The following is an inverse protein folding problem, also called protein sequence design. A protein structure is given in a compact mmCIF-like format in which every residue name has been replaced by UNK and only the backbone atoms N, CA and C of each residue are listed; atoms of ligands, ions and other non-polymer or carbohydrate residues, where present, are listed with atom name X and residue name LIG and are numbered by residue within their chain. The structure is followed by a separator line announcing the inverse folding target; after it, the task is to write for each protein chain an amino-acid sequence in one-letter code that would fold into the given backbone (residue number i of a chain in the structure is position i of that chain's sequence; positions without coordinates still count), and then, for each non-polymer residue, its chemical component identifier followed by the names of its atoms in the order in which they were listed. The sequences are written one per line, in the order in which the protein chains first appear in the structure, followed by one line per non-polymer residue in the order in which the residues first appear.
data_IF_844657662301
#
_entry.id   IF_844657662301
#
_cell.length_a   1.000
_cell.length_b   1.000
_cell.length_c   1.000
_cell.angle_alpha   90.00
_cell.angle_beta   90.00
_cell.angle_gamma   90.00
#
_symmetry.space_group_name_H-M   'P 1'
#
loop_
_entity.id
_entity.type
_entity.pdbx_description
1 polymer ?
#
# COMPACT_ATOMS: atom_id res chain seq x y z
N UNK A 1 15.80 7.42 4.39
CA UNK A 1 15.52 6.34 5.15
C UNK A 1 13.97 5.63 5.10
N UNK A 2 14.32 4.54 4.11
CA UNK A 2 13.42 3.38 4.05
C UNK A 2 12.45 3.06 5.53
N UNK A 3 11.28 3.42 5.61
CA UNK A 3 10.66 3.27 6.78
C UNK A 3 9.03 2.24 6.61
N UNK A 4 8.34 1.53 7.41
CA UNK A 4 7.25 1.01 7.72
C UNK A 4 6.37 1.26 8.54
N UNK A 5 5.34 1.91 8.06
CA UNK A 5 4.13 2.92 9.17
C UNK A 5 3.00 2.42 8.77
N UNK A 6 1.58 2.45 9.60
CA UNK A 6 0.24 2.64 9.62
C UNK A 6 -0.17 3.73 9.33
N UNK A 7 -1.39 3.87 8.52
CA UNK A 7 -2.12 5.29 8.28
C UNK A 7 -3.37 5.07 7.82
N UNK A 8 -4.13 5.44 8.81
CA UNK A 8 -5.44 5.23 7.76
C UNK A 8 -5.74 5.13 6.74
N UNK A 9 -6.80 5.18 6.05
CA UNK A 9 -7.31 5.27 4.81
C UNK A 9 -7.70 6.49 4.19
N UNK A 10 -8.06 7.47 5.27
CA UNK A 10 -8.59 9.02 5.19
C UNK A 10 -7.17 9.99 5.13
N UNK A 11 -6.23 9.37 5.82
CA UNK A 11 -4.96 9.75 5.91
C UNK A 11 -4.22 10.05 4.82
N UNK A 12 -4.34 8.64 3.93
CA UNK A 12 -3.41 8.11 3.38
C UNK A 12 -4.55 9.06 1.72
N UNK A 13 -5.58 9.23 1.73
CA UNK A 13 -6.08 10.02 0.52
C UNK A 13 -6.05 11.32 0.92
N UNK A 14 -5.80 12.21 2.17
CA UNK A 14 -5.87 13.23 2.69
C UNK A 14 -4.27 13.63 1.70
N UNK A 15 -3.31 12.91 1.93
CA UNK A 15 -2.25 12.83 2.07
C UNK A 15 -1.45 12.17 0.83
N UNK A 16 -2.20 12.34 -0.25
CA UNK A 16 -1.70 10.94 -1.29
C UNK A 16 -0.92 11.03 -2.39
N UNK A 17 -0.47 12.69 -2.63
CA UNK A 17 0.88 12.87 -3.33
C UNK A 17 2.03 12.47 -2.58
N UNK A 18 2.20 12.65 -1.44
CA UNK A 18 3.24 12.68 -0.24
C UNK A 18 3.05 11.28 -0.05
N UNK A 19 2.29 10.56 0.15
CA UNK A 19 2.51 9.19 0.70
C UNK A 19 2.92 8.44 -0.98
N UNK A 20 2.48 9.09 -1.51
CA UNK A 20 3.14 8.10 -2.81
C UNK A 20 4.60 8.34 -3.12
N UNK A 21 5.06 9.89 -3.27
CA UNK A 21 6.40 10.28 -3.33
C UNK A 21 7.12 9.57 -1.85
N UNK A 22 6.78 9.32 -0.74
CA UNK A 22 7.45 8.42 0.42
C UNK A 22 7.19 6.94 -0.49
N UNK A 23 6.25 6.49 -0.48
CA UNK A 23 6.77 5.27 -1.26
C UNK A 23 7.54 4.81 -2.37
N UNK A 24 8.04 5.35 -3.18
CA UNK A 24 8.93 5.84 -4.58
C UNK A 24 10.17 6.03 -4.01
N UNK A 25 9.95 7.04 -2.69
CA UNK A 25 11.41 6.94 -1.93
C UNK A 25 12.04 5.85 -1.27
N UNK A 26 11.31 4.91 -1.12
CA UNK A 26 11.32 2.85 -0.12
C UNK A 26 10.58 3.25 1.10
N UNK A 27 9.37 4.35 1.40
CA UNK A 27 8.67 3.51 2.32
C UNK A 27 7.62 2.19 2.06
N UNK A 28 6.92 2.06 3.12
CA UNK A 28 6.09 0.86 2.84
C UNK A 28 4.86 1.62 3.83
N UNK A 29 3.49 1.73 3.37
CA UNK A 29 2.50 2.40 4.22
C UNK A 29 1.39 1.23 4.48
N UNK A 30 1.45 0.38 5.39
CA UNK A 30 0.05 -0.06 5.69
C UNK A 30 -1.09 0.76 5.94
N UNK A 31 -1.99 0.26 4.96
CA UNK A 31 -3.58 1.17 5.01
C UNK A 31 -5.03 0.40 5.45
N UNK A 32 -5.60 1.07 6.16
CA UNK A 32 -6.47 0.41 6.39
C UNK A 32 -7.56 1.20 7.03
N UNK A 33 -8.60 0.74 8.03
CA UNK A 33 -9.85 1.29 7.91
C UNK A 33 -10.28 0.64 9.57
N UNK A 34 -10.58 2.06 10.87
CA UNK A 34 -10.68 1.32 11.99
C UNK A 34 -10.31 0.19 12.36
N UNK A 35 -8.76 0.02 12.90
CA UNK A 35 -7.80 -0.14 12.55
C UNK A 35 -7.55 -1.42 12.33
N UNK A 36 -8.64 -2.08 11.04
CA UNK A 36 -8.20 -3.37 10.24
C UNK A 36 -7.15 -2.72 8.83
N UNK A 37 -6.12 -4.12 8.48
CA UNK A 37 -5.13 -3.44 7.83
C UNK A 37 -5.90 -4.51 6.34
N UNK A 38 -5.93 -3.23 5.40
CA UNK A 38 -6.35 -3.51 4.49
C UNK A 38 -5.64 -4.13 2.78
N UNK A 39 -4.58 -2.69 2.68
CA UNK A 39 -3.78 -2.71 1.60
C UNK A 39 -2.56 -2.50 2.39
N UNK A 40 -1.74 -2.36 1.40
CA UNK A 40 0.35 -1.82 1.76
C UNK A 40 -0.18 -1.08 -0.04
N UNK A 41 0.29 0.43 0.82
CA UNK A 41 1.46 1.09 -0.40
C UNK A 41 2.70 0.63 -0.08
N UNK A 42 3.39 0.71 -1.45
CA UNK A 42 5.22 -0.02 -1.23
C UNK A 42 5.71 0.54 -2.41
N UNK A 43 6.82 0.77 -2.74
CA UNK A 43 7.87 0.96 -3.61
C UNK A 43 8.00 -0.46 -4.37
N UNK A 44 7.83 0.28 -6.05
CA UNK A 44 7.72 -0.90 -6.78
C UNK A 44 9.17 -1.89 -6.86
N UNK A 45 10.16 -1.44 -6.70
CA UNK A 45 11.18 -2.61 -6.62
C UNK A 45 11.10 -3.77 -5.76
N UNK A 46 10.23 -2.98 -4.39
CA UNK A 46 10.01 -4.07 -3.15
C UNK A 46 8.70 -5.18 -3.82
N UNK A 47 7.89 -4.51 -4.44
CA UNK A 47 6.93 -5.34 -5.16
C UNK A 47 7.51 -6.38 -6.14
N UNK A 48 8.23 -6.15 -7.06
CA UNK A 48 9.13 -6.61 -7.83
C UNK A 48 9.64 -8.22 -7.21
N UNK A 49 10.31 -7.35 -6.12
CA UNK A 49 11.16 -8.54 -5.70
C UNK A 49 10.08 -9.48 -4.48
N UNK A 50 9.32 -9.11 -4.17
CA UNK A 50 8.16 -9.46 -3.37
C UNK A 50 7.43 -10.94 -4.28
N UNK A 51 7.58 -9.99 -5.61
CA UNK A 51 6.54 -11.39 -6.95
C UNK A 51 7.85 -12.51 -6.96
N UNK A 52 9.16 -12.55 -7.18
CA UNK A 52 9.71 -13.86 -6.97
C UNK A 52 9.56 -14.66 -5.66
N UNK A 53 9.20 -14.22 -4.64
CA UNK A 53 8.62 -14.85 -3.29
C UNK A 53 7.55 -15.61 -3.35
N UNK A 54 6.10 -14.37 -3.54
CA UNK A 54 4.84 -15.12 -3.56
C UNK A 54 4.21 -14.93 -5.25
N UNK A 55 4.59 -15.49 -5.87
CA UNK A 55 4.04 -15.69 -7.67
C UNK A 55 2.11 -14.69 -7.70
N UNK A 56 2.38 -13.40 -8.54
CA UNK A 56 1.21 -12.84 -8.69
C UNK A 56 1.03 -13.11 -10.24
N UNK A 57 -0.25 -13.28 -10.73
CA UNK A 57 -0.72 -13.44 -11.96
C UNK A 57 -0.59 -12.32 -12.66
N UNK A 58 -0.14 -12.08 -14.03
CA UNK A 58 -0.29 -10.66 -14.21
C UNK A 58 -2.03 -9.94 -14.91
N UNK A 59 -2.83 -11.42 -14.63
CA UNK A 59 -4.14 -11.13 -14.95
C UNK A 59 -4.97 -10.22 -13.69
N UNK A 60 -3.90 -10.18 -12.49
CA UNK A 60 -4.08 -9.57 -11.24
C UNK A 60 -3.78 -8.56 -10.97
N UNK A 61 -2.60 -7.70 -12.46
CA UNK A 61 -2.25 -6.61 -12.25
C UNK A 61 -2.91 -5.56 -12.83
N UNK A 62 -3.31 -4.54 -12.50
CA UNK A 62 -3.83 -3.66 -13.05
C UNK A 62 -3.24 -2.21 -12.44
N UNK A 63 -2.64 -1.71 -13.95
CA UNK A 63 -2.35 -0.56 -14.04
C UNK A 63 -3.19 1.01 -14.18
N UNK A 64 -2.71 2.09 -13.23
CA UNK A 64 -3.61 2.57 -13.04
C UNK A 64 -2.61 4.48 -12.62
N UNK A 65 -3.48 5.29 -13.40
CA UNK A 65 -2.54 6.45 -13.27
C UNK A 65 -2.95 7.11 -11.64
N UNK A 66 -2.21 7.93 -11.18
CA UNK A 66 -2.26 8.09 -9.55
C UNK A 66 -3.09 9.16 -9.25
N UNK A 67 -4.17 9.95 -10.51
CA UNK A 67 -5.51 10.31 -10.35
C UNK A 67 -6.92 9.55 -10.59
N UNK A 68 -6.59 8.64 -11.05
CA UNK A 68 -7.07 7.30 -11.22
C UNK A 68 -7.52 6.95 -10.31
N UNK A 69 -6.27 6.47 -9.20
CA UNK A 69 -6.25 6.08 -8.15
C UNK A 69 -6.54 7.10 -6.99
N UNK A 70 -6.69 7.91 -7.30
CA UNK A 70 -6.75 9.43 -5.58
C UNK A 70 -8.68 9.29 -5.85
N UNK A 71 -9.08 9.73 -7.50
CA UNK A 71 -10.40 9.87 -7.52
C UNK A 71 -11.61 8.60 -7.25
N UNK A 72 -10.70 7.57 -7.66
CA UNK A 72 -11.24 5.88 -7.72
C UNK A 72 -11.02 5.14 -6.13
N UNK A 73 -10.52 5.39 -4.88
CA UNK A 73 -9.70 4.95 -4.57
C UNK A 73 -10.40 3.97 -3.38
N UNK A 74 -11.78 4.21 -3.37
CA UNK A 74 -13.05 3.32 -2.60
C UNK A 74 -12.80 1.98 -3.63
N UNK A 75 -12.91 1.97 -4.92
CA UNK A 75 -13.03 0.75 -6.05
C UNK A 75 -11.78 0.00 -6.45
N UNK A 76 -10.67 1.03 -6.35
CA UNK A 76 -9.26 0.36 -5.94
C UNK A 76 -8.88 -0.29 -4.95
N UNK A 77 -9.29 0.06 -3.74
CA UNK A 77 -8.93 -0.71 -2.64
C UNK A 77 -9.85 -1.92 -2.75
N UNK A 78 -11.32 -1.67 -3.10
CA UNK A 78 -11.88 -2.98 -2.88
C UNK A 78 -11.85 -4.01 -4.24
N UNK A 79 -10.37 -3.88 -4.34
CA UNK A 79 -9.98 -4.80 -6.14
C UNK A 79 -9.27 -5.25 -5.44
N UNK A 80 -8.00 -4.35 -4.89
CA UNK A 80 -7.07 -4.69 -3.96
C UNK A 80 -7.42 -5.55 -2.80
N UNK A 81 -8.43 -5.70 -2.07
CA UNK A 81 -8.83 -6.53 -1.24
C UNK A 81 -9.46 -7.74 -1.54
N UNK A 82 -9.92 -7.79 -2.75
CA UNK A 82 -10.25 -9.18 -3.78
C UNK A 82 -8.91 -9.88 -4.01
N UNK A 83 -8.17 -9.44 -3.80
CA UNK A 83 -6.20 -10.15 -4.08
C UNK A 83 -5.73 -9.36 -5.98
N UNK A 84 -6.45 -7.97 -6.21
CA UNK A 84 -5.64 -7.21 -7.43
C UNK A 84 -4.34 -6.78 -6.37
N UNK A 85 -3.76 -6.20 -7.31
CA UNK A 85 -2.37 -5.20 -7.36
C UNK A 85 -2.50 -3.95 -8.35
N UNK A 86 -2.36 -3.00 -7.94
CA UNK A 86 -2.42 -2.04 -8.31
C UNK A 86 -1.27 -1.31 -8.30
N UNK A 87 -0.71 -1.43 -9.59
CA UNK A 87 0.99 -0.65 -10.49
C UNK A 87 0.21 1.12 -10.77
N UNK A 88 0.86 1.77 -9.47
CA UNK A 88 0.70 3.19 -9.89
C UNK A 88 1.29 3.82 -10.66
N UNK A 89 0.99 4.63 -11.78
CA UNK A 89 1.43 5.73 -12.41
C UNK A 89 1.90 7.12 -12.34
N UNK A 90 2.80 7.87 -11.94
CA UNK A 90 2.87 9.38 -12.35
C UNK A 90 3.45 9.24 -13.93
N UNK A 91 3.50 10.38 -14.90
CA UNK A 91 4.01 10.60 -15.79
C UNK A 91 4.23 9.65 -16.98
N UNK A 92 3.56 8.26 -16.79
CA UNK A 92 4.68 6.96 -17.32
C UNK A 92 5.28 6.80 -16.62
N UNK A 93 5.91 6.96 -15.45
CA UNK A 93 6.80 6.07 -14.49
C UNK A 93 6.46 5.46 -13.88
N UNK A 94 6.18 4.13 -12.95
CA UNK A 94 5.52 3.09 -12.17
C UNK A 94 6.16 3.62 -10.47
N UNK A 95 5.43 4.54 -9.77
CA UNK A 95 5.95 5.20 -8.53
C UNK A 95 5.85 4.57 -7.42
N UNK A 96 4.48 3.67 -7.28
CA UNK A 96 3.89 3.16 -6.26
C UNK A 96 3.18 1.95 -6.33
N UNK A 97 2.96 1.23 -5.78
CA UNK A 97 2.34 -0.29 -5.94
C UNK A 97 1.28 -0.44 -4.91
N UNK A 98 0.57 -0.55 -5.10
CA UNK A 98 -1.23 -1.17 -3.65
C UNK A 98 -1.37 -2.52 -4.20
N UNK A 99 -1.45 -3.03 -3.24
CA UNK A 99 -1.16 -4.89 -2.69
C UNK A 99 -1.76 -4.66 -1.34
N UNK A 100 -2.59 -5.98 -1.82
CA UNK A 100 -3.06 -6.80 -0.32
C UNK A 100 -2.36 -6.99 0.83
N UNK A 101 -2.74 -6.85 1.94
CA UNK A 101 -2.16 -6.65 3.47
C UNK A 101 -2.10 -8.23 2.97
N UNK A 102 -2.22 -9.28 3.12
CA UNK A 102 -2.08 -10.51 3.32
C UNK A 102 -0.93 -11.25 2.43
N UNK A 103 -0.77 -10.72 1.29
CA UNK A 103 0.33 -10.86 0.37
C UNK A 103 1.41 -9.99 0.69
N UNK A 104 1.54 -8.65 1.27
CA UNK A 104 2.75 -8.01 2.14
C UNK A 104 3.42 -8.45 2.55
N UNK A 105 2.45 -9.29 3.70
CA UNK A 105 2.79 -10.02 5.07
C UNK A 105 3.93 -11.37 4.81
N UNK A 106 3.48 -11.46 3.69
CA UNK A 106 3.92 -13.02 3.31
C UNK A 106 5.39 -12.10 2.74
N UNK A 107 5.91 -11.06 2.20
CA UNK A 107 7.27 -10.95 1.09
C UNK A 107 7.81 -10.03 1.96
N UNK A 108 7.47 -9.22 3.09
CA UNK A 108 7.92 -8.19 4.19
C UNK A 108 6.93 -8.74 5.75
N UNK A 109 7.31 -9.37 6.63
CA UNK A 109 7.41 -9.48 7.64
C UNK A 109 7.06 -8.84 8.87
N UNK A 110 8.32 -8.00 8.45
CA UNK A 110 8.95 -6.84 9.30
C UNK A 110 7.18 -5.85 9.12
N UNK A 111 6.09 -5.90 8.20
CA UNK A 111 5.13 -5.18 8.56
C UNK A 111 4.12 -5.76 9.63
N UNK A 112 4.15 -7.02 10.09
CA UNK A 112 3.49 -7.31 11.23
C UNK A 112 4.05 -6.55 12.56
N UNK A 113 5.28 -6.25 12.83
CA UNK A 113 5.91 -5.62 13.58
C UNK A 113 5.86 -4.49 14.18
N UNK A 114 4.51 -3.75 13.27
CA UNK A 114 3.88 -2.62 13.61
C UNK A 114 2.74 -2.88 14.23
N UNK A 115 2.37 -4.44 15.19
CA UNK A 115 1.53 -4.90 15.73
C UNK A 115 1.70 -4.37 17.51
N UNK A 116 3.49 -3.95 17.55
CA UNK A 116 3.62 -3.62 19.05
C UNK A 116 3.49 -2.73 19.53
N UNK A 117 2.87 -1.75 18.84
CA UNK A 117 2.63 -0.09 18.93
C UNK A 117 1.40 0.40 18.86
N UNK A 118 0.51 0.02 20.61
CA UNK A 118 -0.75 0.38 20.53
C UNK A 118 -1.10 1.99 20.09
N UNK A 119 -2.33 1.89 19.76
CA UNK A 119 -2.68 3.64 19.88
C UNK A 119 -2.58 4.06 21.57
N UNK A 120 -1.98 4.88 21.64
CA UNK A 120 -1.75 5.79 22.90
C UNK A 120 -2.95 7.21 22.76
N UNK A 121 -3.98 5.92 23.29
CA UNK A 121 -5.40 6.79 23.06
C UNK A 121 -5.41 8.20 24.44
N UNK A 122 -5.35 9.09 24.99
CA UNK A 122 -5.34 10.14 26.02
C UNK A 122 -6.91 9.71 26.43
N UNK A 123 -7.17 8.98 27.63
CA UNK A 123 -8.52 9.22 27.76
C UNK A 123 -8.87 10.50 28.62
N UNK A 124 -9.75 11.05 28.05
CA UNK A 124 -10.66 12.31 28.50
C UNK A 124 -11.92 11.64 28.95
#
# INVERSE_FOLDING_TARGET
MSGIRAVEVSELRANWSHELEAAAGGDVLVTGRRGAREVVLMPPDTWRDGRAVVAVNDSQCEELTSMQVRTGFRKVRQAVQRGAHVVVTVWGDVTGVLVPYEWARQVLPEIDLLESGAPSTPRS
#
